data_IF_897367762840
#
_entry.id   IF_897367762840
#
_cell.length_a   1.000
_cell.length_b   1.000
_cell.length_c   1.000
_cell.angle_alpha   90.00
_cell.angle_beta   90.00
_cell.angle_gamma   90.00
#
_symmetry.space_group_name_H-M   'P 1'
#
loop_
_entity.id
_entity.type
_entity.pdbx_description
1 polymer ?
#
# COMPACT_ATOMS: atom_id res chain seq x y z
N UNK A 1 -0.92 -12.93 21.07
CA UNK A 1 0.61 -12.77 21.04
C UNK A 1 0.94 -10.79 21.09
N UNK A 2 1.40 -10.25 22.35
CA UNK A 2 1.39 -8.99 22.95
C UNK A 2 3.13 -8.82 22.57
N UNK A 3 3.74 -8.79 21.92
CA UNK A 3 5.26 -8.15 21.83
C UNK A 3 4.75 -7.05 20.93
N UNK A 4 5.98 -6.33 21.16
CA UNK A 4 5.93 -4.68 20.36
C UNK A 4 6.22 -5.81 19.01
N UNK A 5 5.38 -4.82 17.48
CA UNK A 5 6.41 -5.37 16.54
C UNK A 5 6.91 -3.99 15.70
N UNK A 6 7.65 -3.50 16.51
CA UNK A 6 8.59 -2.26 15.82
C UNK A 6 7.74 -1.02 16.36
N UNK A 7 8.53 0.04 16.58
CA UNK A 7 8.09 1.38 17.08
C UNK A 7 7.99 2.49 16.23
N UNK A 8 7.25 3.28 16.38
CA UNK A 8 6.21 4.33 15.64
C UNK A 8 6.99 5.64 16.00
N UNK A 9 8.23 6.24 15.29
CA UNK A 9 8.67 7.51 15.49
C UNK A 9 8.35 8.72 14.32
N UNK A 10 7.29 9.30 15.35
CA UNK A 10 6.87 10.46 13.72
C UNK A 10 7.45 10.78 12.95
N UNK A 11 8.90 11.44 13.15
CA UNK A 11 10.25 12.14 12.78
C UNK A 11 10.91 11.02 12.03
N UNK A 12 11.00 10.01 12.36
CA UNK A 12 12.09 8.80 11.80
C UNK A 12 11.38 7.73 11.44
N UNK A 13 9.59 7.55 11.46
CA UNK A 13 8.65 6.32 11.23
C UNK A 13 8.75 5.35 11.79
N UNK A 14 8.88 4.11 11.32
CA UNK A 14 8.63 2.83 11.73
C UNK A 14 9.53 2.00 11.14
N UNK A 15 10.09 1.46 12.57
CA UNK A 15 11.54 0.44 12.06
C UNK A 15 10.77 -0.67 12.85
N UNK A 16 11.82 -1.66 11.97
CA UNK A 16 11.47 -3.53 12.51
C UNK A 16 12.27 -3.69 14.33
N UNK A 17 11.72 -4.57 14.50
CA UNK A 17 12.24 -4.75 16.12
C UNK A 17 13.34 -5.40 15.91
N UNK A 18 14.94 -5.34 15.91
CA UNK A 18 16.23 -6.06 15.73
C UNK A 18 16.23 -6.78 16.65
N UNK A 19 15.53 -7.40 17.57
CA UNK A 19 15.74 -8.44 18.95
C UNK A 19 14.97 -9.34 18.87
N UNK A 20 13.90 -9.33 17.55
CA UNK A 20 13.07 -10.38 17.00
C UNK A 20 13.24 -11.23 16.20
N UNK A 21 12.87 -12.81 16.42
CA UNK A 21 13.12 -14.02 15.54
C UNK A 21 12.29 -13.49 14.46
N UNK A 22 11.41 -12.72 14.05
CA UNK A 22 10.85 -12.55 13.17
C UNK A 22 11.11 -11.71 11.83
N UNK A 23 11.51 -12.24 10.55
CA UNK A 23 12.33 -11.69 9.50
C UNK A 23 11.99 -9.78 9.69
N UNK A 24 12.41 -8.70 9.26
CA UNK A 24 11.81 -7.21 8.85
C UNK A 24 11.16 -7.10 8.38
N UNK A 25 10.62 -7.94 6.96
CA UNK A 25 9.75 -7.71 6.07
C UNK A 25 8.30 -7.88 6.52
N UNK A 26 8.50 -9.49 7.10
CA UNK A 26 6.86 -10.11 7.77
C UNK A 26 7.01 -9.24 8.75
N UNK A 27 7.79 -8.37 9.84
CA UNK A 27 7.56 -7.40 10.98
C UNK A 27 6.00 -6.10 10.25
N UNK A 28 6.85 -5.73 9.30
CA UNK A 28 6.01 -5.03 8.41
C UNK A 28 4.41 -5.59 7.80
N UNK A 29 4.92 -7.04 7.85
CA UNK A 29 3.06 -7.03 7.43
C UNK A 29 2.34 -7.29 8.19
N UNK A 30 3.21 -7.60 9.82
CA UNK A 30 2.30 -8.12 10.65
C UNK A 30 1.57 -6.68 11.31
N UNK A 31 2.69 -5.89 11.46
CA UNK A 31 2.10 -4.06 11.31
C UNK A 31 0.75 -3.76 10.58
N UNK A 32 1.06 -4.05 9.27
CA UNK A 32 -0.27 -3.88 8.22
C UNK A 32 -1.53 -5.00 8.22
N UNK A 33 -1.25 -6.00 9.05
CA UNK A 33 -2.44 -6.81 9.39
C UNK A 33 -3.04 -6.98 10.24
N UNK A 34 -2.46 -6.40 11.44
CA UNK A 34 -3.18 -5.80 12.68
C UNK A 34 -3.34 -4.16 12.63
N UNK A 35 -3.25 -3.75 11.48
CA UNK A 35 -3.44 -2.21 11.09
C UNK A 35 -5.44 -2.25 10.61
N UNK A 36 -5.18 -2.98 9.51
CA UNK A 36 -5.95 -3.67 8.75
C UNK A 36 -7.03 -4.43 9.59
N UNK A 37 -6.51 -5.33 10.70
CA UNK A 37 -7.55 -6.16 11.40
C UNK A 37 -8.45 -4.89 12.13
N UNK A 38 -8.04 -3.97 12.58
CA UNK A 38 -8.92 -3.00 13.41
C UNK A 38 -10.19 -2.74 12.43
N UNK A 39 -10.52 -2.77 11.18
CA UNK A 39 -11.62 -3.10 10.08
C UNK A 39 -12.22 -3.90 9.96
N UNK A 40 -12.17 -5.33 10.86
CA UNK A 40 -12.90 -6.15 10.68
C UNK A 40 -12.26 -6.98 9.04
N UNK A 41 -11.34 -6.83 8.46
CA UNK A 41 -10.67 -7.23 7.19
C UNK A 41 -10.31 -7.97 7.04
N UNK A 42 -10.62 -8.86 6.06
CA UNK A 42 -9.66 -10.48 6.04
C UNK A 42 -8.46 -10.79 5.18
N UNK A 43 -7.12 -10.93 6.05
CA UNK A 43 -6.08 -10.62 5.49
C UNK A 43 -5.38 -11.96 5.10
N UNK A 44 -4.94 -11.97 4.28
CA UNK A 44 -4.32 -13.31 3.68
C UNK A 44 -2.83 -13.54 3.09
N UNK A 45 -1.77 -14.29 3.70
CA UNK A 45 -0.46 -13.86 3.51
C UNK A 45 -0.28 -14.84 2.08
N UNK A 46 0.90 -14.23 1.63
CA UNK A 46 1.70 -15.19 0.28
C UNK A 46 2.39 -16.64 0.72
N UNK A 47 2.71 -16.83 2.28
CA UNK A 47 3.67 -17.57 2.49
C UNK A 47 3.54 -17.92 4.00
N UNK A 48 4.12 -19.13 4.23
CA UNK A 48 4.26 -19.69 5.56
C UNK A 48 5.81 -19.12 6.21
N UNK A 49 6.43 -18.75 7.35
CA UNK A 49 4.89 -18.56 8.58
C UNK A 49 3.77 -17.21 8.37
N UNK A 50 3.09 -17.31 8.46
CA UNK A 50 1.97 -16.41 8.43
C UNK A 50 1.19 -15.73 9.73
N UNK A 51 2.34 -16.57 10.40
CA UNK A 51 1.74 -16.12 11.82
C UNK A 51 0.64 -15.84 12.67
N UNK A 52 -0.83 -16.85 11.84
CA UNK A 52 -2.09 -17.07 12.27
C UNK A 52 -2.75 -16.26 11.36
N UNK A 53 -2.43 -15.47 10.30
CA UNK A 53 -3.28 -15.35 9.16
C UNK A 53 -3.12 -16.30 8.40
N UNK A 54 -4.45 -16.32 7.39
CA UNK A 54 -4.58 -17.31 6.32
C UNK A 54 -4.07 -17.22 5.09
N UNK A 55 -4.06 -18.00 4.03
CA UNK A 55 -2.95 -17.84 2.27
C UNK A 55 -3.79 -18.16 1.79
N UNK A 56 -3.59 -16.84 1.05
CA UNK A 56 -3.55 -16.97 -0.95
C UNK A 56 -2.94 -17.71 -1.38
N UNK A 57 -3.10 -18.46 -2.33
CA UNK A 57 -2.05 -18.85 -3.49
C UNK A 57 -2.53 -17.88 -4.86
N UNK A 58 -1.51 -17.88 -5.81
CA UNK A 58 -1.97 -17.59 -7.27
C UNK A 58 -0.86 -18.67 -7.83
N UNK A 59 -1.34 -18.56 -9.40
CA UNK A 59 -0.76 -19.43 -10.09
C UNK A 59 0.64 -18.97 -10.28
N UNK A 60 1.21 -17.94 -10.23
CA UNK A 60 2.51 -17.97 -10.40
C UNK A 60 3.26 -17.87 -8.55
N UNK A 61 3.90 -19.41 -8.17
CA UNK A 61 4.11 -19.10 -6.63
C UNK A 61 5.39 -18.55 -6.57
N UNK A 62 6.23 -17.78 -7.54
CA UNK A 62 7.56 -17.57 -7.72
C UNK A 62 7.24 -16.16 -7.48
N UNK A 63 6.65 -15.58 -8.27
CA UNK A 63 6.51 -13.74 -8.33
C UNK A 63 4.91 -13.07 -8.23
N UNK A 64 4.50 -13.05 -7.25
CA UNK A 64 2.98 -12.89 -6.66
C UNK A 64 3.54 -11.62 -5.04
N UNK A 65 2.10 -10.60 -4.97
CA UNK A 65 2.10 -9.50 -3.80
C UNK A 65 2.17 -10.98 -2.46
N UNK A 66 2.72 -9.82 -1.54
CA UNK A 66 3.18 -10.05 0.10
C UNK A 66 1.68 -10.51 0.64
N UNK A 67 0.79 -9.34 0.49
CA UNK A 67 -0.64 -9.16 1.45
C UNK A 67 -2.08 -9.26 0.16
N UNK A 68 -3.15 -9.84 0.30
CA UNK A 68 -4.29 -9.74 -0.32
C UNK A 68 -5.21 -9.41 0.99
N UNK A 69 -6.03 -8.17 0.97
CA UNK A 69 -6.60 -7.71 1.92
C UNK A 69 -8.11 -7.53 1.38
N UNK A 70 -9.32 -8.06 1.95
CA UNK A 70 -10.48 -8.22 1.52
C UNK A 70 -11.14 -7.16 2.75
N UNK A 71 -12.14 -6.27 2.06
CA UNK A 71 -13.14 -5.72 2.91
C UNK A 71 -14.20 -6.64 3.65
N UNK A 72 -14.86 -6.28 4.56
CA UNK A 72 -15.91 -6.74 4.68
C UNK A 72 -16.87 -6.49 3.92
N UNK A 73 -18.10 -6.83 3.49
CA UNK A 73 -19.13 -6.36 3.00
C UNK A 73 -19.00 -5.50 1.56
N UNK A 74 -17.55 -6.02 1.08
CA UNK A 74 -16.77 -5.16 0.05
C UNK A 74 -17.07 -3.22 0.40
N UNK A 75 -16.98 -3.05 1.31
CA UNK A 75 -16.86 -1.51 1.78
C UNK A 75 -15.95 -0.64 1.18
N UNK A 76 -14.39 -1.92 0.55
CA UNK A 76 -13.72 -1.03 0.12
C UNK A 76 -13.13 -1.93 -0.87
N UNK A 77 -12.16 -1.81 -2.38
CA UNK A 77 -12.19 -2.58 -2.87
C UNK A 77 -11.04 -3.60 -2.47
N UNK A 78 -11.12 -4.80 -2.96
CA UNK A 78 -10.03 -6.15 -2.38
C UNK A 78 -8.68 -5.71 -3.18
N UNK A 79 -7.76 -5.95 -1.37
CA UNK A 79 -6.68 -5.06 -2.09
C UNK A 79 -5.05 -6.09 -2.36
N UNK A 80 -4.18 -6.20 -3.67
CA UNK A 80 -3.29 -6.75 -3.76
C UNK A 80 -2.01 -5.79 -3.03
N UNK A 81 -1.11 -6.28 -2.07
CA UNK A 81 -0.08 -5.62 -1.40
C UNK A 81 1.23 -5.93 -1.88
N UNK A 82 2.39 -5.24 -2.43
CA UNK A 82 3.63 -5.90 -2.26
C UNK A 82 4.29 -4.80 -1.30
N UNK A 83 4.50 -5.43 -0.27
CA UNK A 83 5.17 -5.00 1.12
C UNK A 83 6.87 -4.81 1.38
N UNK A 84 7.46 -3.76 2.19
CA UNK A 84 8.85 -3.79 2.37
C UNK A 84 8.74 -2.74 3.21
N UNK A 85 9.64 -2.76 4.04
CA UNK A 85 10.05 -2.60 5.50
C UNK A 85 9.93 -1.07 5.59
N UNK A 86 10.22 0.12 4.26
CA UNK A 86 9.99 1.03 4.54
C UNK A 86 11.82 2.13 4.57
N UNK A 87 12.63 1.56 5.11
CA UNK A 87 13.87 2.01 5.86
C UNK A 87 14.87 1.95 4.38
N UNK A 88 14.75 1.40 3.67
CA UNK A 88 15.58 1.18 2.30
C UNK A 88 14.47 1.81 1.05
N UNK A 89 15.13 3.02 0.40
CA UNK A 89 14.88 3.31 -0.40
C UNK A 89 14.89 2.66 -1.43
N UNK A 90 16.25 1.45 -1.79
CA UNK A 90 16.06 0.33 -3.34
C UNK A 90 15.23 -0.14 -2.96
N UNK A 91 14.26 -1.28 -2.30
CA UNK A 91 13.28 -1.93 -1.80
C UNK A 91 12.44 -1.21 -2.47
N UNK A 92 11.83 -0.54 -1.78
CA UNK A 92 10.93 0.26 -2.53
C UNK A 92 10.81 0.74 -3.99
N UNK A 93 11.92 1.45 -4.35
CA UNK A 93 12.01 1.17 -5.57
C UNK A 93 11.91 0.00 -6.75
N UNK A 94 12.27 -0.95 -5.71
CA UNK A 94 12.16 -2.33 -6.93
C UNK A 94 11.02 -2.54 -6.47
N UNK A 95 10.15 -2.91 -5.50
CA UNK A 95 8.43 -2.25 -5.27
C UNK A 95 7.93 -2.19 -6.64
N UNK A 96 8.22 -0.83 -6.31
CA UNK A 96 7.61 -0.13 -7.90
C UNK A 96 7.59 -0.25 -9.26
N UNK A 97 8.80 -0.91 -9.32
CA UNK A 97 8.96 -2.02 -10.54
C UNK A 97 8.10 -3.15 -10.91
N UNK A 98 8.10 -4.20 -9.77
CA UNK A 98 7.37 -5.42 -9.39
C UNK A 98 5.96 -5.31 -9.10
N UNK A 99 4.96 -4.30 -8.67
CA UNK A 99 4.09 -4.38 -8.57
C UNK A 99 3.26 -4.12 -10.29
N UNK A 100 3.77 -3.35 -11.31
CA UNK A 100 3.35 -3.14 -12.28
C UNK A 100 3.40 -4.33 -13.24
N UNK A 101 4.42 -5.31 -12.69
CA UNK A 101 4.50 -6.90 -13.33
C UNK A 101 3.14 -7.44 -12.82
N UNK A 102 3.01 -7.59 -11.40
CA UNK A 102 1.57 -8.25 -10.92
C UNK A 102 0.16 -7.98 -11.39
N UNK A 103 -0.13 -6.84 -11.39
CA UNK A 103 -0.91 -6.16 -12.24
C UNK A 103 -1.05 -6.11 -13.53
N UNK A 104 0.03 -5.94 -14.55
CA UNK A 104 0.03 -6.58 -15.39
C UNK A 104 -0.77 -7.84 -15.77
N UNK A 105 -0.20 -9.08 -15.07
CA UNK A 105 -0.26 -10.11 -15.82
C UNK A 105 -1.76 -10.62 -15.07
N UNK A 106 -2.05 -10.23 -13.82
CA UNK A 106 -3.65 -10.11 -13.60
C UNK A 106 -4.44 -9.75 -15.01
N UNK A 107 -4.27 -8.18 -15.18
CA UNK A 107 -4.89 -7.56 -16.59
C UNK A 107 -4.99 -8.73 -17.46
N UNK A 108 -4.32 -9.15 -17.93
CA UNK A 108 -4.05 -10.08 -18.98
C UNK A 108 -4.76 -12.01 -18.72
N UNK A 109 -5.12 -12.13 -17.92
CA UNK A 109 -5.27 -13.21 -17.14
C UNK A 109 -4.08 -14.11 -16.84
N UNK A 110 -3.28 -14.02 -16.42
CA UNK A 110 -1.81 -14.49 -16.71
C UNK A 110 -1.51 -15.07 -15.34
N UNK A 111 -2.00 -14.91 -14.46
CA UNK A 111 -1.88 -14.61 -13.02
C UNK A 111 -3.55 -15.08 -12.18
N UNK A 112 -4.17 -16.08 -11.42
CA UNK A 112 -5.40 -15.98 -11.14
C UNK A 112 -4.81 -16.14 -9.48
N UNK A 113 -5.35 -14.94 -8.47
CA UNK A 113 -5.51 -15.56 -7.12
C UNK A 113 -6.60 -16.13 -6.53
N UNK A 114 -6.62 -16.81 -5.54
CA UNK A 114 -7.29 -17.94 -5.00
C UNK A 114 -7.11 -18.34 -3.33
N UNK A 115 -8.33 -17.93 -2.64
CA UNK A 115 -8.59 -18.44 -1.24
C UNK A 115 -9.37 -19.36 -1.01
N UNK A 116 -8.73 -20.50 -0.24
CA UNK A 116 -9.72 -21.76 -0.45
C UNK A 116 -10.49 -22.36 -1.53
N UNK A 117 -9.49 -22.11 -2.79
CA UNK A 117 -9.91 -22.80 -3.91
C UNK A 117 -10.95 -21.55 -4.98
N UNK A 118 -11.81 -20.79 -4.06
CA UNK A 118 -11.90 -19.34 -4.91
C UNK A 118 -11.50 -18.29 -5.05
N UNK A 119 -12.00 -17.94 -6.62
CA UNK A 119 -11.24 -17.27 -7.24
C UNK A 119 -11.11 -15.91 -6.57
N UNK A 120 -10.09 -14.92 -6.72
CA UNK A 120 -10.56 -13.38 -5.87
C UNK A 120 -9.43 -12.69 -7.16
N UNK A 121 -10.48 -11.75 -7.55
CA UNK A 121 -10.47 -10.64 -8.11
C UNK A 121 -9.85 -9.20 -7.83
N UNK A 122 -8.54 -9.12 -7.34
CA UNK A 122 -7.81 -7.90 -6.57
C UNK A 122 -8.09 -6.54 -7.39
N UNK A 123 -8.80 -5.89 -6.91
CA UNK A 123 -9.42 -4.61 -7.49
C UNK A 123 -8.54 -3.40 -7.20
N UNK A 124 -7.54 -3.49 -6.61
CA UNK A 124 -6.05 -2.38 -6.19
C UNK A 124 -4.80 -3.01 -6.31
N UNK A 125 -3.82 -2.88 -7.28
CA UNK A 125 -2.55 -3.24 -6.81
C UNK A 125 -2.11 -2.42 -5.98
N UNK A 126 -1.14 -2.60 -4.80
CA UNK A 126 -0.25 -0.94 -3.83
C UNK A 126 0.94 -1.22 -3.80
N UNK A 127 1.74 -0.80 -3.38
CA UNK A 127 3.16 -0.74 -2.63
C UNK A 127 2.75 -0.80 -1.28
N UNK A 128 2.90 -0.85 0.15
CA UNK A 128 2.71 -0.28 1.04
C UNK A 128 3.78 -0.61 1.99
N UNK A 129 4.49 -0.16 3.00
CA UNK A 129 5.17 0.04 4.15
C UNK A 129 5.22 -0.19 5.13
N UNK A 130 5.74 -0.64 5.92
CA UNK A 130 5.29 -0.38 7.42
C UNK A 130 5.31 1.00 8.19
N UNK A 131 5.48 1.94 7.08
CA UNK A 131 5.50 3.27 7.28
C UNK A 131 3.78 4.06 6.71
N UNK A 132 2.95 2.71 5.98
CA UNK A 132 1.57 3.35 5.96
C UNK A 132 0.77 4.06 6.88
N UNK A 133 0.70 3.31 7.48
CA UNK A 133 0.20 3.98 8.74
C UNK A 133 0.56 5.86 8.97
N UNK A 134 1.72 6.14 8.74
CA UNK A 134 1.80 7.33 8.96
C UNK A 134 1.91 8.10 7.15
N UNK A 135 1.06 7.92 6.40
CA UNK A 135 0.55 8.30 5.20
C UNK A 135 1.68 8.47 4.76
N UNK A 136 2.41 7.94 4.29
CA UNK A 136 4.46 7.54 3.47
C UNK A 136 4.80 6.01 3.16
N UNK A 137 5.61 6.00 2.40
CA UNK A 137 6.58 4.70 2.06
C UNK A 137 7.76 4.67 2.62
N UNK A 138 8.04 6.24 2.60
CA UNK A 138 9.52 6.10 3.34
C UNK A 138 9.88 6.32 4.65
N UNK A 139 10.71 5.94 4.85
CA UNK A 139 11.12 6.65 6.68
C UNK A 139 11.36 8.08 7.11
N UNK A 140 12.40 8.02 6.04
CA UNK A 140 12.70 9.52 6.43
C UNK A 140 11.82 10.79 6.22
N UNK A 141 11.04 11.27 6.98
CA UNK A 141 10.27 12.11 6.14
C UNK A 141 10.84 13.99 6.63
N UNK A 142 12.28 13.34 7.16
CA UNK A 142 13.09 15.31 7.66
C UNK A 142 13.61 15.22 6.38
N UNK A 143 14.36 14.74 5.71
CA UNK A 143 15.17 15.09 4.08
C UNK A 143 14.82 14.49 2.81
N UNK A 144 14.58 12.80 2.97
CA UNK A 144 13.70 12.49 1.60
C UNK A 144 12.88 12.39 1.06
N UNK A 145 11.57 12.30 2.53
CA UNK A 145 10.33 12.59 2.14
C UNK A 145 9.60 13.59 2.34
N UNK A 146 10.05 14.66 2.73
CA UNK A 146 9.76 15.60 2.88
C UNK A 146 8.15 15.62 2.89
N UNK A 147 7.17 16.22 3.63
CA UNK A 147 5.89 16.36 3.77
C UNK A 147 5.64 17.89 2.87
N UNK A 148 4.59 17.84 1.91
CA UNK A 148 4.17 18.78 0.86
C UNK A 148 2.98 19.25 1.55
N UNK A 149 2.82 20.62 1.64
CA UNK A 149 1.09 21.07 1.85
C UNK A 149 0.63 21.58 0.70
N UNK A 150 -0.43 22.27 0.63
CA UNK A 150 -0.92 23.29 -0.29
C UNK A 150 -0.31 24.29 -0.81
N UNK A 151 0.77 24.76 0.34
CA UNK A 151 1.81 25.91 -0.43
C UNK A 151 3.04 25.56 -1.11
N UNK A 152 3.38 23.97 -1.01
CA UNK A 152 4.07 23.70 -2.22
C UNK A 152 3.69 23.18 -3.24
N UNK A 153 1.93 23.35 -3.57
CA UNK A 153 1.56 23.17 -4.66
C UNK A 153 1.25 23.64 -5.89
N UNK A 154 1.51 23.13 -6.97
CA UNK A 154 1.07 24.13 -8.63
C UNK A 154 0.04 24.08 -8.79
N UNK A 155 -0.82 24.86 -9.40
CA UNK A 155 -2.15 24.51 -9.63
C UNK A 155 -3.03 23.19 -10.22
N UNK A 156 -2.76 22.45 -11.13
CA UNK A 156 -2.77 21.27 -11.09
C UNK A 156 -2.83 20.50 -10.29
N UNK A 157 -2.27 20.01 -9.23
CA UNK A 157 -2.28 19.23 -8.00
C UNK A 157 -3.12 20.23 -7.10
N UNK A 158 -3.60 21.49 -6.87
CA UNK A 158 -4.75 21.91 -6.19
C UNK A 158 -5.62 21.42 -6.73
N UNK A 159 -6.06 21.56 -8.28
CA UNK A 159 -7.48 20.90 -8.78
C UNK A 159 -7.36 19.32 -8.37
N UNK A 160 -6.32 18.72 -8.80
CA UNK A 160 -6.38 17.13 -8.26
C UNK A 160 -6.75 16.98 -6.81
N UNK A 161 -6.37 17.63 -5.86
CA UNK A 161 -6.86 17.49 -4.69
C UNK A 161 -8.19 17.95 -4.71
N UNK A 162 -8.70 18.98 -5.02
CA UNK A 162 -10.13 19.42 -4.65
C UNK A 162 -11.11 18.26 -6.06
N UNK A 163 -10.89 17.28 -6.66
CA UNK A 163 -11.16 16.52 -7.19
C UNK A 163 -11.71 15.05 -6.20
N UNK A 164 -11.02 14.89 -5.90
CA UNK A 164 -10.56 13.30 -4.70
C UNK A 164 -9.51 12.86 -5.66
N UNK A 165 -8.55 13.39 -6.70
CA UNK A 165 -7.52 12.03 -7.02
C UNK A 165 -6.53 12.09 -6.62
N UNK A 166 -6.16 12.96 -5.37
CA UNK A 166 -4.81 12.73 -4.75
C UNK A 166 -5.40 13.42 -3.40
N UNK A 167 -4.65 12.91 -2.14
CA UNK A 167 -4.69 14.05 -0.24
C UNK A 167 -4.23 15.08 -0.61
N UNK A 168 -4.87 16.01 0.35
CA UNK A 168 -4.51 17.10 0.53
C UNK A 168 -3.29 17.27 0.91
N UNK A 169 -2.46 16.43 1.18
CA UNK A 169 -0.98 16.63 2.34
C UNK A 169 -0.27 15.53 1.09
N UNK A 170 0.91 15.14 0.84
CA UNK A 170 1.99 14.04 0.27
C UNK A 170 3.27 14.25 0.42
N UNK A 171 3.45 13.20 0.53
CA UNK A 171 5.78 13.14 1.03
C UNK A 171 6.17 12.78 -0.68
N UNK A 172 7.25 13.82 -0.09
CA UNK A 172 7.41 14.08 -1.57
C UNK A 172 7.91 12.93 -2.28
N UNK A 173 8.75 11.80 -2.10
CA UNK A 173 9.08 10.70 -2.65
C UNK A 173 8.41 9.80 -2.71
N UNK A 174 7.39 9.28 -1.33
CA UNK A 174 6.51 8.42 -2.10
C UNK A 174 5.19 9.20 -2.76
N UNK A 175 5.15 10.45 -3.38
CA UNK A 175 4.24 11.20 -4.29
C UNK A 175 5.21 10.27 -5.86
N UNK A 176 6.13 10.73 -5.34
CA UNK A 176 6.71 10.64 -6.57
C UNK A 176 6.69 9.06 -7.33
N UNK A 177 6.94 8.52 -6.12
CA UNK A 177 7.20 6.91 -6.50
C UNK A 177 5.17 6.28 -7.04
N UNK A 178 4.51 6.57 -6.52
CA UNK A 178 3.48 6.54 -6.97
C UNK A 178 3.32 6.96 -8.36
N UNK A 179 3.67 7.91 -8.65
CA UNK A 179 3.27 8.97 -10.39
C UNK A 179 4.29 8.40 -10.70
N UNK A 180 5.22 7.37 -10.46
CA UNK A 180 5.84 6.75 -11.42
C UNK A 180 5.90 5.23 -11.90
N UNK A 181 4.77 4.50 -10.84
CA UNK A 181 3.92 3.60 -11.17
C UNK A 181 2.81 3.94 -12.15
N UNK A 182 1.84 4.67 -11.66
CA UNK A 182 1.33 5.10 -12.96
C UNK A 182 1.64 5.58 -13.80
N UNK A 183 3.07 5.70 -14.56
CA UNK A 183 4.04 6.25 -15.59
C UNK A 183 3.59 5.12 -16.42
N UNK A 184 4.41 3.81 -15.37
CA UNK A 184 4.51 2.19 -15.77
C UNK A 184 3.91 1.92 -16.16
N UNK A 185 1.98 1.98 -15.57
CA UNK A 185 0.92 1.30 -15.80
C UNK A 185 0.85 1.64 -17.28
N UNK A 186 0.38 2.82 -17.30
CA UNK A 186 -0.09 3.67 -19.01
C UNK A 186 0.88 3.31 -20.11
N UNK A 187 1.96 3.23 -19.92
CA UNK A 187 3.24 2.75 -20.99
C UNK A 187 3.21 1.34 -20.99
N UNK A 188 1.90 0.49 -20.02
CA UNK A 188 1.83 -1.06 -20.59
C UNK A 188 0.99 -0.69 -21.77
N UNK A 189 -0.04 0.00 -21.56
CA UNK A 189 -0.54 -0.05 -23.05
C UNK A 189 -1.67 -1.03 -22.94
N UNK A 190 -2.48 -1.37 -21.68
CA UNK A 190 -3.58 -2.60 -21.73
C UNK A 190 -4.88 -1.43 -22.13
N UNK A 191 -5.71 -2.21 -22.25
CA UNK A 191 -7.02 -1.29 -23.15
C UNK A 191 -8.21 -2.07 -21.77
N UNK A 192 -8.48 -0.92 -21.39
CA UNK A 192 -9.52 -1.26 -19.89
C UNK A 192 -9.14 -2.04 -18.86
N UNK A 193 -7.91 -1.63 -18.37
CA UNK A 193 -7.17 -2.36 -16.65
C UNK A 193 -8.79 -2.16 -15.77
N UNK A 194 -9.05 -3.58 -15.17
CA UNK A 194 -10.15 -3.55 -14.53
C UNK A 194 -9.64 -3.51 -12.95
N UNK A 195 -8.74 -3.43 -12.84
CA UNK A 195 -8.02 -2.91 -11.44
C UNK A 195 -6.73 -1.89 -11.20
N UNK A 196 -7.18 -1.38 -10.10
CA UNK A 196 -6.33 0.06 -10.11
C UNK A 196 -4.42 -0.29 -9.44
N UNK A 197 -3.45 0.85 -9.93
CA UNK A 197 -2.62 0.65 -9.26
C UNK A 197 -1.99 1.67 -8.24
N UNK A 198 -1.06 1.53 -7.62
CA UNK A 198 -0.85 2.31 -6.84
C UNK A 198 -0.06 2.72 -5.32
N UNK A 199 -0.41 3.10 -4.47
CA UNK A 199 0.37 3.35 -2.94
C UNK A 199 -0.58 2.92 -1.58
N UNK A 200 -0.46 2.48 -0.60
CA UNK A 200 -0.95 2.67 0.29
C UNK A 200 -0.44 3.46 1.71
N UNK A 201 -1.27 4.43 1.88
CA UNK A 201 -1.01 5.30 2.88
C UNK A 201 -2.55 5.28 3.67
N UNK A 202 -2.34 6.46 4.71
CA UNK A 202 -3.15 6.71 5.86
C UNK A 202 -4.17 8.16 5.79
N UNK A 203 -5.06 8.06 6.24
CA UNK A 203 -6.23 9.82 6.85
C UNK A 203 -5.29 10.37 7.71
N UNK A 204 -3.72 9.90 7.46
CA UNK A 204 -2.97 11.09 8.49
C UNK A 204 -2.67 11.99 7.45
N UNK A 205 -2.63 12.07 6.13
CA UNK A 205 -2.39 12.76 5.03
C UNK A 205 -3.32 13.56 4.72
N UNK A 206 -4.26 13.74 5.41
CA UNK A 206 -5.37 14.70 5.75
C UNK A 206 -5.62 15.14 6.87
N UNK A 207 -5.53 14.70 8.06
CA UNK A 207 -4.95 15.37 9.54
C UNK A 207 -3.87 14.85 10.18
N UNK A 208 -2.67 15.67 10.45
CA UNK A 208 -2.11 15.19 10.81
C UNK A 208 -1.58 15.18 12.44
N UNK A 209 -2.80 15.24 13.28
CA UNK A 209 -2.75 14.75 14.59
C UNK A 209 -3.02 13.74 14.78
N UNK A 210 -3.70 12.98 13.84
CA UNK A 210 -3.34 11.37 14.63
C UNK A 210 -2.56 10.49 14.53
N UNK A 211 -2.30 10.03 15.66
CA UNK A 211 -1.24 8.90 15.78
C UNK A 211 -1.05 7.73 14.78
N UNK A 212 -0.29 7.05 14.21
CA UNK A 212 -0.08 5.83 13.19
C UNK A 212 -1.18 5.07 14.30
N UNK A 213 -1.59 4.49 15.37
CA UNK A 213 -2.64 3.90 15.70
C UNK A 213 -3.99 4.51 15.53
N UNK A 214 -4.10 5.48 15.35
CA UNK A 214 -5.73 6.50 14.85
C UNK A 214 -6.60 6.96 13.64
N UNK A 215 -4.79 6.60 12.72
CA UNK A 215 -5.15 6.74 11.04
C UNK A 215 -6.08 5.73 10.35
N UNK A 216 -6.69 5.88 9.33
CA UNK A 216 -7.64 5.01 9.01
C UNK A 216 -6.79 5.05 7.57
N UNK A 217 -6.71 3.59 7.35
CA UNK A 217 -5.91 3.38 5.47
C UNK A 217 -6.24 3.86 4.86
N UNK A 218 -5.54 4.08 3.62
CA UNK A 218 -6.15 4.83 2.57
C UNK A 218 -5.62 4.24 1.42
N UNK A 219 -5.87 4.45 0.23
CA UNK A 219 -5.31 4.16 -1.12
C UNK A 219 -5.20 5.59 -2.20
N UNK A 220 -4.10 5.59 -2.51
CA UNK A 220 -3.88 6.76 -3.55
C UNK A 220 -3.29 5.65 -4.80
N UNK A 221 -4.33 5.58 -6.00
CA UNK A 221 -4.40 4.62 -7.08
C UNK A 221 -4.73 5.24 -8.19
N UNK A 222 -4.34 5.01 -9.16
CA UNK A 222 -4.96 5.07 -10.55
C UNK A 222 -5.69 3.85 -11.50
N UNK A 223 -6.97 4.05 -11.57
CA UNK A 223 -7.95 3.13 -12.53
C UNK A 223 -7.64 3.69 -14.40
N UNK A 224 -8.03 3.35 -14.89
CA UNK A 224 -8.62 4.00 -16.28
C UNK A 224 -8.73 5.30 -16.24
N UNK A 225 -10.04 5.31 -15.64
CA UNK A 225 -10.84 6.44 -15.56
C UNK A 225 -10.01 7.74 -14.86
N UNK A 226 -8.77 7.55 -14.27
CA UNK A 226 -8.04 8.49 -13.41
C UNK A 226 -7.60 8.05 -12.29
N UNK A 227 -6.72 9.01 -11.94
CA UNK A 227 -6.80 8.85 -10.18
C UNK A 227 -7.36 9.22 -9.40
N UNK A 228 -7.54 8.36 -8.08
CA UNK A 228 -8.47 8.04 -6.90
C UNK A 228 -7.36 7.73 -5.72
N UNK A 229 -8.38 9.06 -4.85
CA UNK A 229 -7.88 9.16 -3.68
C UNK A 229 -8.72 8.18 -2.44
N UNK A 230 -9.29 7.65 -1.72
CA UNK A 230 -9.65 7.05 -0.89
C UNK A 230 -9.39 6.59 0.89
N UNK A 231 -9.89 7.21 1.52
CA UNK A 231 -9.47 6.57 3.26
C UNK A 231 -10.47 5.04 3.35
N UNK A 232 -10.43 4.32 3.67
CA UNK A 232 -10.84 2.92 3.65
C UNK A 232 -11.23 3.63 5.07
N UNK A 233 -12.85 2.61 5.03
CA UNK A 233 -13.13 3.49 6.69
C UNK A 233 -14.76 4.46 6.80
N UNK A 234 -14.66 5.11 5.83
CA UNK A 234 -15.44 6.01 5.45
C UNK A 234 -16.65 5.72 4.94
#
# INVERSE_FOLDING_TARGET
>A
MNGSIGDFDPKHGWAPDTSSDIEPENQAKLVLSRWFGKYDSHIYWEKEPSYGYDRFVSTDAADKPDLLIESPDSKWPTTALEVKIGNDGSAIYDAAVQLPRYWKRHELGQDEYRIDGELIEPEVFAVATGNAPLGRLYNDATTKDRLKTAADYSEGKRRAVGLGEVPDNENASSETTTRIMWRIAREAGLANPSAGIGSLYSSALVDYQYGPDDADPALCYRTESGPRWRILGE
#
